data_IF_473515036448
#
_entry.id   IF_473515036448
#
_cell.length_a   1.000
_cell.length_b   1.000
_cell.length_c   1.000
_cell.angle_alpha   90.00
_cell.angle_beta   90.00
_cell.angle_gamma   90.00
#
_symmetry.space_group_name_H-M   'P 1'
#
loop_
_entity.id
_entity.type
_entity.pdbx_description
1 polymer ?
#
# COMPACT_ATOMS: atom_id res chain seq x y z
N UNK A 1 -10.08 -3.09 -9.50
CA UNK A 1 -10.65 -2.75 -8.50
C UNK A 1 -9.63 -3.69 -7.25
N UNK A 2 -8.39 -3.43 -7.54
CA UNK A 2 -7.57 -3.98 -6.53
C UNK A 2 -6.69 -3.13 -5.48
N UNK A 3 -6.45 -1.85 -6.14
CA UNK A 3 -5.27 -1.80 -4.94
C UNK A 3 -5.59 -1.05 -4.02
N UNK A 4 -6.71 -0.65 -3.34
CA UNK A 4 -7.61 -0.67 -2.34
C UNK A 4 -7.36 -1.36 -1.46
N UNK A 5 -7.87 -3.45 -1.89
CA UNK A 5 -7.01 -4.21 -0.85
C UNK A 5 -5.99 -4.49 -0.64
N UNK A 6 -5.14 -4.20 -1.60
CA UNK A 6 -3.59 -3.84 -1.07
C UNK A 6 -3.22 -3.27 -0.35
N UNK A 7 -3.73 -1.65 -0.09
CA UNK A 7 -3.61 -0.81 0.79
C UNK A 7 -3.48 -0.91 1.97
N UNK A 8 -5.36 -1.78 2.35
CA UNK A 8 -6.02 -2.92 3.19
C UNK A 8 -4.93 -3.47 3.60
N UNK A 9 -4.67 -4.49 3.12
CA UNK A 9 -3.71 -5.41 3.57
C UNK A 9 -2.31 -5.12 3.96
N UNK A 10 -1.51 -4.23 3.35
CA UNK A 10 -0.53 -3.21 3.71
C UNK A 10 -0.89 -2.49 5.46
N UNK A 11 -2.33 -2.23 5.58
CA UNK A 11 -2.33 -1.59 6.94
C UNK A 11 -2.93 -2.72 7.55
N UNK A 12 -3.09 -3.66 7.49
CA UNK A 12 -3.27 -4.79 8.35
C UNK A 12 -2.18 -5.48 8.37
N UNK A 13 -1.15 -6.01 7.57
CA UNK A 13 0.27 -5.93 7.67
C UNK A 13 1.10 -5.38 8.62
N UNK A 14 0.71 -3.81 8.74
CA UNK A 14 1.44 -2.58 9.47
C UNK A 14 1.14 -3.16 11.12
N UNK A 15 -0.58 -3.29 11.03
CA UNK A 15 -1.04 -3.38 12.37
C UNK A 15 -0.66 -4.89 12.66
N UNK A 16 -0.51 -5.56 12.58
CA UNK A 16 0.27 -7.09 13.12
C UNK A 16 1.40 -6.94 13.08
N UNK A 17 2.31 -5.61 12.76
CA UNK A 17 3.84 -5.78 12.87
C UNK A 17 4.36 -6.37 11.59
N UNK A 18 3.87 -6.57 10.88
CA UNK A 18 4.21 -7.45 9.46
C UNK A 18 5.12 -6.55 8.28
N UNK A 19 5.68 -6.13 9.00
CA UNK A 19 6.92 -5.09 7.87
C UNK A 19 7.23 -5.56 6.67
N UNK A 20 7.46 -7.38 6.52
CA UNK A 20 8.15 -7.54 5.34
C UNK A 20 6.98 -7.70 4.55
N UNK A 21 5.54 -7.56 4.94
CA UNK A 21 4.41 -8.58 3.79
C UNK A 21 3.93 -6.32 3.60
N UNK A 22 4.15 -5.66 4.02
CA UNK A 22 4.05 -4.36 3.88
C UNK A 22 4.98 -3.73 2.74
N UNK A 23 5.95 -4.20 2.90
CA UNK A 23 7.26 -3.63 2.14
C UNK A 23 6.76 -4.63 0.50
N UNK A 24 6.60 -5.89 0.46
CA UNK A 24 6.40 -6.34 -0.37
C UNK A 24 5.10 -5.94 -1.33
N UNK A 25 4.30 -5.26 -0.64
CA UNK A 25 2.76 -4.80 -1.00
C UNK A 25 3.10 -3.33 -1.85
N UNK A 26 3.77 -2.74 -0.85
CA UNK A 26 4.80 -1.39 -1.18
C UNK A 26 5.35 -1.71 -2.71
N UNK A 27 6.43 -2.83 -2.70
CA UNK A 27 7.04 -2.88 -4.07
C UNK A 27 6.01 -3.41 -5.37
N UNK A 28 5.15 -4.03 -5.38
CA UNK A 28 4.28 -4.77 -5.96
C UNK A 28 3.84 -3.18 -6.86
N UNK A 29 3.20 -2.73 -5.46
CA UNK A 29 2.43 -1.22 -5.91
C UNK A 29 3.08 -0.74 -7.31
N UNK A 30 4.44 0.11 -6.74
CA UNK A 30 5.52 0.75 -7.40
C UNK A 30 5.99 -0.18 -8.94
N UNK A 31 5.89 -1.09 -8.87
CA UNK A 31 6.00 -1.81 -10.52
C UNK A 31 4.94 -1.89 -10.62
N UNK A 32 3.73 -1.37 -10.67
CA UNK A 32 2.31 -1.12 -11.13
C UNK A 32 2.24 0.35 -11.69
N UNK A 33 3.59 0.73 -11.45
CA UNK A 33 3.47 2.50 -11.09
C UNK A 33 2.23 3.44 -10.46
N UNK A 34 1.84 2.48 -9.48
CA UNK A 34 1.14 3.12 -8.79
C UNK A 34 1.78 3.31 -7.49
N UNK A 35 1.66 4.99 -7.48
CA UNK A 35 2.86 6.27 -5.94
C UNK A 35 1.62 5.71 -4.88
N UNK A 36 2.10 5.28 -4.12
CA UNK A 36 1.32 5.57 -2.69
C UNK A 36 2.04 6.26 -1.45
N UNK A 37 0.80 7.36 -1.74
CA UNK A 37 1.28 8.90 -0.84
C UNK A 37 0.34 8.59 0.52
N UNK A 38 0.95 8.20 1.43
CA UNK A 38 0.57 7.84 3.02
C UNK A 38 0.72 9.32 3.27
N UNK A 39 -0.55 9.88 3.47
CA UNK A 39 -0.91 10.93 4.25
C UNK A 39 -1.61 10.61 5.35
N UNK A 40 -1.46 11.64 6.44
CA UNK A 40 -2.39 11.80 7.60
C UNK A 40 -3.80 11.82 7.39
N UNK A 41 -4.14 12.10 6.80
CA UNK A 41 -5.88 11.77 5.99
C UNK A 41 -5.66 10.71 5.25
N UNK A 42 -5.64 9.89 5.01
CA UNK A 42 -5.50 8.92 4.49
C UNK A 42 -4.62 8.65 3.33
N UNK A 43 -4.28 7.17 3.05
CA UNK A 43 -3.79 6.68 1.98
C UNK A 43 -3.94 6.87 0.50
N UNK A 44 -3.63 7.69 -0.41
CA UNK A 44 -3.83 8.25 -1.62
C UNK A 44 -3.01 7.82 -2.88
N UNK A 45 -3.52 7.38 -3.38
CA UNK A 45 -2.35 6.33 -4.85
C UNK A 45 -2.43 7.27 -5.88
N UNK A 46 -2.01 7.24 -6.73
CA UNK A 46 -2.01 8.22 -8.33
C UNK A 46 -1.14 7.07 -9.03
N UNK A 47 -2.54 6.97 -10.43
CA UNK A 47 -2.25 6.11 -11.68
C UNK A 47 -1.62 7.20 -12.76
N UNK A 48 -0.23 6.96 -12.87
CA UNK A 48 -0.29 8.03 -14.02
C UNK A 48 -0.31 6.65 -15.96
#
# INVERSE_FOLDING_TARGET
>A
EDIEQFIEERNEARKNKDFARADEIRDMLKARHIILEDTPQGVRFKRG
#
